data_IF_829786227025
#
_entry.id   IF_829786227025
#
_cell.length_a   1.000
_cell.length_b   1.000
_cell.length_c   1.000
_cell.angle_alpha   90.00
_cell.angle_beta   90.00
_cell.angle_gamma   90.00
#
_symmetry.space_group_name_H-M   'P 1'
#
loop_
_entity.id
_entity.type
_entity.pdbx_description
1 polymer ?
#
# COMPACT_ATOMS: atom_id res chain seq x y z
N UNK A 1 0.73 10.40 -8.88
CA UNK A 1 1.35 9.43 -8.64
C UNK A 1 0.75 7.86 -9.40
N UNK A 2 0.56 7.14 -9.50
CA UNK A 2 -0.43 5.71 -10.15
C UNK A 2 0.56 4.94 -10.24
N UNK A 3 0.55 3.79 -9.59
CA UNK A 3 1.14 2.29 -9.53
C UNK A 3 -0.31 1.63 -9.86
N UNK A 4 -0.43 0.82 -11.12
CA UNK A 4 -1.40 0.00 -10.98
C UNK A 4 -0.80 -1.69 -11.88
N UNK A 5 -1.46 -2.27 -11.60
CA UNK A 5 -0.35 -3.93 -11.62
C UNK A 5 -1.79 -4.39 -12.61
N UNK A 6 -0.98 -4.93 -14.17
CA UNK A 6 -2.16 -5.32 -15.17
C UNK A 6 -1.23 -6.83 -14.89
N UNK A 7 -2.06 -7.67 -14.99
CA UNK A 7 -1.60 -9.10 -14.79
C UNK A 7 -1.69 -9.91 -15.54
N UNK A 8 -1.55 -9.19 -17.29
CA UNK A 8 -1.28 -9.65 -18.42
C UNK A 8 0.20 -9.73 -18.75
N UNK A 9 0.64 -10.78 -19.40
CA UNK A 9 2.21 -10.44 -19.80
C UNK A 9 2.38 -10.31 -21.22
N UNK A 10 2.09 -9.11 -21.31
CA UNK A 10 1.88 -8.54 -22.19
C UNK A 10 2.68 -7.01 -22.40
N UNK A 11 3.73 -6.95 -23.49
CA UNK A 11 5.00 -6.12 -23.44
C UNK A 11 5.02 -4.77 -22.96
N UNK A 12 6.23 -4.63 -21.82
CA UNK A 12 5.92 -3.54 -20.85
C UNK A 12 5.61 -2.28 -21.37
N UNK A 13 5.70 -1.96 -22.61
CA UNK A 13 5.39 -0.17 -22.82
C UNK A 13 3.95 0.22 -24.17
N UNK A 14 3.66 -0.86 -24.51
CA UNK A 14 2.33 -0.71 -25.70
C UNK A 14 0.97 -0.56 -25.42
N UNK A 15 0.62 -1.26 -24.14
CA UNK A 15 -0.53 -0.78 -23.38
C UNK A 15 -0.94 -0.02 -23.00
N UNK A 16 -0.38 1.35 -22.59
CA UNK A 16 -0.33 2.51 -21.83
C UNK A 16 -1.16 3.50 -22.96
N UNK A 17 0.04 3.51 -23.55
CA UNK A 17 -0.80 4.92 -24.46
C UNK A 17 -1.82 4.46 -25.45
N UNK A 18 -2.21 2.89 -25.62
CA UNK A 18 -3.43 2.73 -26.30
C UNK A 18 -4.35 2.71 -25.93
N UNK A 19 -4.34 2.61 -24.21
CA UNK A 19 -5.37 2.67 -23.52
C UNK A 19 -5.86 4.09 -23.29
N UNK A 20 -5.03 4.86 -23.42
CA UNK A 20 -5.13 6.33 -22.92
C UNK A 20 -5.68 6.60 -24.19
N UNK A 21 -5.62 6.45 -25.66
CA UNK A 21 -5.82 6.73 -26.95
C UNK A 21 -7.17 5.99 -26.90
N UNK A 22 -7.30 4.93 -26.22
CA UNK A 22 -8.86 4.14 -26.36
C UNK A 22 -9.71 4.96 -25.30
N UNK A 23 -9.15 5.26 -24.06
CA UNK A 23 -10.26 5.83 -23.27
C UNK A 23 -10.68 7.56 -23.73
N UNK A 24 -9.78 8.45 -24.34
CA UNK A 24 -9.82 9.32 -25.04
C UNK A 24 -10.92 9.20 -26.31
N UNK A 25 -10.74 8.46 -26.79
CA UNK A 25 -11.47 8.03 -28.07
C UNK A 25 -13.31 7.83 -27.73
N UNK A 26 -12.92 6.77 -26.65
CA UNK A 26 -14.05 6.20 -26.92
C UNK A 26 -14.72 6.80 -25.13
N UNK A 27 -14.28 7.80 -24.94
CA UNK A 27 -14.88 8.17 -24.08
C UNK A 27 -16.26 8.80 -23.34
N UNK A 28 -17.17 8.90 -24.68
CA UNK A 28 -18.19 9.22 -24.82
C UNK A 28 -19.49 8.10 -24.75
N UNK A 29 -18.80 6.92 -24.82
CA UNK A 29 -19.90 5.27 -24.80
C UNK A 29 -19.02 5.10 -23.11
N UNK A 30 -18.14 5.24 -22.54
CA UNK A 30 -17.57 4.69 -21.50
C UNK A 30 -18.47 6.03 -20.52
N UNK A 31 -18.81 6.49 -20.63
CA UNK A 31 -19.28 7.53 -19.82
C UNK A 31 -21.26 7.26 -20.08
N UNK A 32 -21.82 6.75 -21.21
CA UNK A 32 -22.63 6.22 -20.98
C UNK A 32 -23.11 5.23 -20.45
N UNK A 33 -22.22 3.82 -20.79
CA UNK A 33 -22.27 3.04 -20.07
C UNK A 33 -22.01 2.63 -18.42
N UNK A 34 -21.40 3.62 -17.56
CA UNK A 34 -21.17 4.00 -16.57
C UNK A 34 -22.34 4.57 -16.10
N UNK A 35 -23.19 5.59 -16.67
CA UNK A 35 -24.53 6.43 -16.20
C UNK A 35 -25.46 5.05 -16.18
N UNK A 36 -25.48 4.21 -17.32
CA UNK A 36 -26.26 3.03 -16.83
C UNK A 36 -26.07 2.04 -16.08
N UNK A 37 -24.65 1.68 -15.62
CA UNK A 37 -24.07 0.93 -14.56
C UNK A 37 -24.61 1.39 -12.85
N UNK A 38 -24.77 2.57 -12.96
CA UNK A 38 -24.84 3.40 -11.71
C UNK A 38 -27.00 3.24 -11.26
N UNK A 39 -26.90 3.24 -12.48
CA UNK A 39 -28.94 3.16 -12.09
C UNK A 39 -29.27 1.53 -12.00
N UNK A 40 -28.62 0.58 -12.08
CA UNK A 40 -28.43 -0.97 -11.79
C UNK A 40 -28.27 -1.11 -10.13
N UNK A 41 -27.26 -0.19 -10.16
CA UNK A 41 -26.38 -0.34 -8.49
C UNK A 41 -27.49 -0.15 -6.82
N UNK A 42 -27.50 -0.74 -6.36
CA UNK A 42 -27.09 -0.21 -5.10
C UNK A 42 -26.28 0.59 -4.59
N UNK A 43 -26.63 1.63 -3.68
CA UNK A 43 -26.04 2.54 -3.33
C UNK A 43 -24.53 1.91 -2.43
N UNK A 44 -25.06 0.83 -1.77
CA UNK A 44 -24.04 -0.55 -0.61
C UNK A 44 -22.72 -0.82 -0.56
N UNK A 45 -22.45 -0.97 -2.49
CA UNK A 45 -21.30 -1.94 -2.90
C UNK A 45 -20.48 -0.70 -3.66
N UNK A 46 -19.71 -0.48 -2.80
CA UNK A 46 -18.60 1.08 -3.23
C UNK A 46 -17.23 0.44 -3.67
N UNK A 47 -16.68 -0.89 -3.39
CA UNK A 47 -15.25 -1.03 -2.20
C UNK A 47 -14.64 -2.25 -3.66
N UNK A 48 -15.72 -2.70 -4.94
CA UNK A 48 -15.31 -3.22 -5.81
C UNK A 48 -14.95 -2.81 -7.34
N UNK A 49 -13.73 -2.96 -7.21
CA UNK A 49 -13.60 -2.39 -8.73
C UNK A 49 -14.51 -2.90 -9.99
N UNK A 50 -14.35 -1.94 -11.08
CA UNK A 50 -15.77 -1.95 -12.07
C UNK A 50 -14.96 -2.53 -13.64
N UNK A 51 -15.78 -3.66 -13.87
CA UNK A 51 -15.56 -4.53 -15.04
C UNK A 51 -16.92 -3.84 -15.87
N UNK A 52 -16.73 -2.50 -17.08
CA UNK A 52 -17.44 -1.74 -17.77
C UNK A 52 -17.05 -2.57 -19.39
N UNK A 53 -18.10 -3.40 -19.99
CA UNK A 53 -18.30 -3.73 -20.61
C UNK A 53 -18.89 -2.59 -21.63
N UNK A 54 -17.98 -2.78 -22.89
CA UNK A 54 -18.52 -1.27 -23.96
C UNK A 54 -19.03 -2.44 -25.21
N UNK A 55 -19.97 -2.44 -26.11
CA UNK A 55 -20.87 -2.60 -27.31
C UNK A 55 -19.40 -2.64 -28.43
N UNK A 56 -19.46 -3.85 -29.28
CA UNK A 56 -18.58 -3.53 -30.31
C UNK A 56 -19.16 -3.00 -31.70
N UNK A 57 -19.90 -2.84 -31.41
CA UNK A 57 -20.73 -1.96 -32.21
C UNK A 57 -20.52 -0.73 -33.11
N UNK A 58 -19.82 0.43 -31.79
CA UNK A 58 -19.40 1.57 -31.86
C UNK A 58 -18.05 1.43 -31.53
N UNK A 59 -17.02 -0.01 -31.92
CA UNK A 59 -15.82 0.22 -31.86
C UNK A 59 -15.45 -0.45 -32.78
N UNK A 60 -16.01 -0.14 -33.88
CA UNK A 60 -15.16 -0.84 -35.61
C UNK A 60 -14.61 0.35 -36.26
N UNK A 61 -13.19 0.26 -36.45
CA UNK A 61 -12.35 0.74 -37.28
C UNK A 61 -12.65 0.56 -38.56
N UNK A 62 -12.74 1.55 -39.54
CA UNK A 62 -12.68 1.80 -41.11
C UNK A 62 -11.30 1.16 -41.26
N UNK A 63 -11.27 0.01 -41.93
CA UNK A 63 -10.13 -0.79 -42.37
C UNK A 63 -9.98 -0.53 -44.22
N UNK A 64 -9.26 0.23 -44.36
CA UNK A 64 -8.36 0.50 -45.79
C UNK A 64 -8.05 -0.68 -46.75
N UNK A 65 -8.38 -1.00 -47.05
CA UNK A 65 -7.53 -2.34 -47.90
C UNK A 65 -7.12 -1.83 -49.04
N UNK A 66 -5.92 -1.61 -49.51
CA UNK A 66 -5.81 -1.04 -51.07
C UNK A 66 -5.89 -2.28 -51.82
N UNK A 67 -7.15 -1.95 -52.38
CA UNK A 67 -7.88 -2.71 -53.37
C UNK A 67 -7.13 -2.93 -55.06
N UNK A 68 -7.23 -3.50 -55.51
CA UNK A 68 -6.63 -3.75 -56.89
C UNK A 68 -7.01 -3.03 -58.05
N UNK A 69 -7.52 -1.76 -57.47
CA UNK A 69 -8.31 -0.95 -58.42
C UNK A 69 -7.74 -0.28 -59.92
N UNK A 70 -8.50 -0.10 -60.58
CA UNK A 70 -8.09 0.40 -62.06
C UNK A 70 -8.97 -0.26 -63.58
N UNK A 71 -8.71 0.06 -64.26
CA UNK A 71 -8.81 -0.51 -65.70
C UNK A 71 -7.75 -1.47 -66.08
N UNK A 72 -7.78 -3.02 -65.57
CA UNK A 72 -6.33 -3.79 -65.69
C UNK A 72 -6.48 -4.42 -67.31
N UNK A 73 -5.76 -4.08 -68.03
CA UNK A 73 -5.98 -5.65 -69.05
C UNK A 73 -4.99 -6.51 -68.99
N UNK A 74 -5.44 -7.26 -68.44
CA UNK A 74 -4.72 -8.87 -68.30
C UNK A 74 -4.76 -9.80 -69.52
N UNK A 75 -3.29 -10.19 -69.90
CA UNK A 75 -3.28 -11.11 -71.18
C UNK A 75 -2.96 -12.42 -70.09
N UNK A 76 -4.34 -13.47 -70.57
CA UNK A 76 -4.45 -14.52 -69.93
C UNK A 76 -3.93 -15.28 -71.36
N UNK A 77 -2.53 -16.33 -70.52
CA UNK A 77 -1.67 -17.06 -72.20
C UNK A 77 -2.91 -18.46 -72.45
N UNK A 78 -2.96 -18.20 -73.83
CA UNK A 78 -3.33 -19.23 -74.77
C UNK A 78 -4.58 -19.75 -74.21
N UNK A 79 -5.81 -19.76 -75.19
CA UNK A 79 -7.18 -20.67 -75.14
C UNK A 79 -7.29 -21.72 -75.68
N UNK A 80 -6.98 -22.56 -75.43
CA UNK A 80 -7.61 -24.17 -75.88
C UNK A 80 -8.94 -24.25 -75.51
N UNK A 81 -9.49 -23.63 -74.29
CA UNK A 81 -10.70 -24.24 -73.46
C UNK A 81 -12.09 -23.48 -73.74
N UNK A 82 -11.82 -22.24 -73.87
CA UNK A 82 -12.93 -21.12 -73.82
C UNK A 82 -13.56 -20.54 -75.14
N UNK A 83 -14.48 -19.86 -75.47
CA UNK A 83 -14.98 -19.66 -76.66
C UNK A 83 -15.67 -17.51 -75.91
N UNK A 84 -15.54 -17.02 -77.08
CA UNK A 84 -15.58 -15.53 -77.10
C UNK A 84 -17.31 -15.35 -76.23
N UNK A 85 -16.96 -14.42 -75.43
CA UNK A 85 -17.93 -14.64 -73.91
C UNK A 85 -18.38 -14.98 -72.75
N UNK A 86 -17.36 -16.38 -72.69
CA UNK A 86 -17.36 -16.95 -71.39
C UNK A 86 -16.90 -15.96 -70.19
N UNK A 87 -17.78 -16.75 -69.01
CA UNK A 87 -17.33 -15.50 -67.99
C UNK A 87 -16.41 -16.29 -66.79
N UNK A 88 -15.36 -15.98 -66.61
CA UNK A 88 -14.67 -16.69 -65.69
C UNK A 88 -14.53 -16.21 -64.22
N UNK A 89 -14.49 -17.34 -63.62
CA UNK A 89 -15.30 -17.54 -62.19
C UNK A 89 -13.88 -16.43 -61.48
N UNK A 90 -14.79 -15.96 -60.19
CA UNK A 90 -14.07 -15.07 -59.61
C UNK A 90 -13.00 -16.10 -58.81
N UNK A 91 -11.79 -15.46 -58.23
CA UNK A 91 -10.75 -16.06 -57.93
C UNK A 91 -11.10 -16.26 -55.97
N UNK A 92 -10.99 -17.46 -55.97
CA UNK A 92 -11.16 -17.68 -54.39
C UNK A 92 -10.06 -16.90 -53.77
N UNK A 93 -10.24 -16.26 -52.64
CA UNK A 93 -8.78 -14.88 -52.64
C UNK A 93 -7.66 -16.43 -51.91
N UNK A 94 -6.40 -15.80 -52.36
CA UNK A 94 -5.24 -16.36 -52.05
C UNK A 94 -5.22 -15.52 -50.44
N UNK A 95 -4.49 -16.64 -49.73
CA UNK A 95 -4.67 -16.83 -48.31
C UNK A 95 -3.19 -15.78 -47.77
N UNK A 96 -3.96 -15.41 -45.82
CA UNK A 96 -2.79 -14.99 -45.65
C UNK A 96 -2.92 -15.18 -43.83
N UNK A 97 -2.25 -16.33 -43.17
CA UNK A 97 -2.62 -16.41 -41.90
C UNK A 97 -3.31 -17.23 -41.07
N UNK A 98 -2.79 -18.94 -40.81
CA UNK A 98 -3.18 -19.77 -40.24
C UNK A 98 -2.95 -19.29 -38.65
N UNK A 99 -3.80 -18.55 -37.79
CA UNK A 99 -3.60 -18.42 -35.92
C UNK A 99 -4.44 -18.74 -35.72
N UNK A 100 -3.86 -20.21 -35.35
CA UNK A 100 -4.46 -21.77 -34.50
C UNK A 100 -5.01 -20.68 -32.90
N UNK A 101 -6.66 -20.41 -33.34
CA UNK A 101 -7.28 -20.07 -32.33
C UNK A 101 -8.29 -21.27 -32.08
N UNK A 102 -8.93 -21.62 -31.00
CA UNK A 102 -9.52 -22.55 -31.06
C UNK A 102 -10.79 -21.75 -30.34
N UNK A 103 -11.82 -21.52 -31.31
CA UNK A 103 -13.23 -20.78 -31.21
C UNK A 103 -13.64 -21.38 -32.26
N UNK A 104 -15.33 -22.09 -31.89
CA UNK A 104 -16.30 -22.63 -32.25
C UNK A 104 -16.92 -21.21 -33.45
N UNK A 105 -16.48 -20.74 -34.97
CA UNK A 105 -16.94 -20.17 -35.79
C UNK A 105 -18.56 -20.46 -35.83
N UNK A 106 -19.15 -19.77 -35.73
CA UNK A 106 -20.61 -20.03 -35.72
C UNK A 106 -20.77 -19.82 -37.42
N UNK A 107 -21.75 -19.89 -37.88
CA UNK A 107 -21.92 -20.01 -39.76
C UNK A 107 -22.38 -18.89 -40.45
N UNK A 108 -23.00 -17.73 -39.50
CA UNK A 108 -22.72 -16.62 -39.53
C UNK A 108 -22.07 -16.03 -39.00
N UNK A 109 -20.48 -15.40 -39.59
CA UNK A 109 -19.46 -14.61 -38.97
C UNK A 109 -18.81 -13.56 -37.87
N UNK A 110 -19.75 -13.60 -36.83
CA UNK A 110 -20.20 -12.77 -35.85
C UNK A 110 -19.99 -13.26 -34.84
N UNK A 111 -18.76 -13.82 -34.64
CA UNK A 111 -18.24 -13.55 -33.07
C UNK A 111 -17.53 -12.12 -32.42
N UNK A 112 -18.98 -11.78 -31.77
CA UNK A 112 -19.02 -10.29 -31.29
C UNK A 112 -17.78 -10.82 -30.31
N UNK A 113 -17.19 -10.58 -29.68
CA UNK A 113 -16.38 -10.30 -28.38
C UNK A 113 -16.73 -9.72 -27.85
N UNK A 114 -17.87 -9.33 -26.66
CA UNK A 114 -17.84 -8.13 -25.67
C UNK A 114 -16.62 -8.04 -24.85
N UNK A 115 -16.21 -6.47 -25.38
CA UNK A 115 -14.88 -6.04 -24.68
C UNK A 115 -14.84 -5.77 -23.25
N UNK A 116 -14.91 -6.75 -22.17
CA UNK A 116 -14.62 -5.99 -21.10
C UNK A 116 -13.61 -5.23 -20.18
N UNK A 117 -13.68 -4.60 -20.03
CA UNK A 117 -12.57 -3.12 -19.12
C UNK A 117 -12.73 -3.07 -18.11
N UNK A 118 -11.86 -2.95 -17.13
CA UNK A 118 -11.78 -2.70 -15.72
C UNK A 118 -11.18 -1.58 -15.69
N UNK A 119 -12.12 -0.69 -14.64
CA UNK A 119 -11.59 0.67 -14.52
C UNK A 119 -11.53 0.88 -13.00
N UNK A 120 -9.95 0.92 -12.76
CA UNK A 120 -9.90 1.62 -11.27
C UNK A 120 -11.10 2.73 -10.38
N UNK A 121 -11.22 2.29 -9.25
CA UNK A 121 -11.81 3.23 -8.23
C UNK A 121 -11.91 4.65 -8.41
N UNK A 122 -10.55 5.28 -8.56
CA UNK A 122 -10.33 6.47 -8.60
C UNK A 122 -10.70 7.30 -10.07
N UNK A 123 -10.06 6.54 -11.38
CA UNK A 123 -10.47 6.57 -12.39
C UNK A 123 -12.34 6.38 -12.97
N UNK A 124 -12.98 5.76 -12.24
CA UNK A 124 -14.49 6.17 -12.14
C UNK A 124 -14.92 7.33 -12.08
N UNK A 125 -15.00 7.32 -10.71
CA UNK A 125 -15.01 8.61 -10.02
C UNK A 125 -14.36 10.13 -10.90
N UNK A 126 -13.40 9.57 -11.63
CA UNK A 126 -12.58 11.26 -12.84
C UNK A 126 -13.71 11.38 -13.17
N UNK A 127 -14.19 10.60 -14.10
CA UNK A 127 -15.30 9.95 -15.19
C UNK A 127 -16.40 10.93 -14.77
N UNK A 128 -16.91 10.16 -13.83
CA UNK A 128 -18.49 10.52 -12.94
C UNK A 128 -18.55 11.92 -12.44
N UNK A 129 -17.16 13.10 -11.86
CA UNK A 129 -16.78 14.13 -11.82
C UNK A 129 -17.40 14.81 -12.61
N UNK A 130 -16.52 14.60 -13.72
CA UNK A 130 -16.42 15.63 -15.25
C UNK A 130 -18.04 15.50 -15.49
N UNK A 131 -18.69 14.95 -15.97
CA UNK A 131 -19.82 15.35 -15.88
C UNK A 131 -20.66 16.12 -15.22
N UNK A 132 -20.27 16.62 -13.82
CA UNK A 132 -21.31 17.15 -12.83
C UNK A 132 -20.38 18.75 -13.15
N UNK A 133 -19.77 18.94 -13.65
CA UNK A 133 -19.13 20.12 -14.19
C UNK A 133 -18.94 20.98 -12.79
N UNK A 134 -18.52 20.89 -11.64
CA UNK A 134 -18.41 21.47 -10.86
C UNK A 134 -17.83 22.66 -10.76
N UNK A 135 -17.71 23.43 -11.32
CA UNK A 135 -16.51 24.87 -10.99
C UNK A 135 -15.90 25.34 -10.51
N UNK A 136 -16.45 24.69 -8.95
CA UNK A 136 -15.32 24.96 -8.19
C UNK A 136 -14.90 24.17 -6.44
N UNK A 137 -14.32 23.16 -7.32
CA UNK A 137 -13.89 22.61 -6.00
C UNK A 137 -12.79 22.87 -5.23
N UNK A 138 -12.86 24.12 -4.07
CA UNK A 138 -12.05 24.59 -2.90
C UNK A 138 -11.39 23.35 -2.14
N UNK A 139 -10.01 22.78 -2.65
CA UNK A 139 -9.86 22.23 -1.14
C UNK A 139 -9.98 22.63 -0.26
N UNK A 140 -10.82 21.82 0.53
CA UNK A 140 -11.39 21.88 1.81
C UNK A 140 -10.17 21.77 2.79
N UNK A 141 -8.85 21.80 3.35
CA UNK A 141 -8.47 21.99 4.42
C UNK A 141 -8.81 21.35 5.38
N UNK A 142 -9.37 20.26 5.41
CA UNK A 142 -9.67 19.68 6.66
C UNK A 142 -8.62 19.75 7.75
N UNK A 143 -9.15 20.63 8.75
CA UNK A 143 -8.45 20.64 9.94
C UNK A 143 -8.64 19.81 10.82
N UNK A 144 -7.75 18.37 10.01
CA UNK A 144 -7.52 17.39 11.13
C UNK A 144 -7.16 17.73 12.22
N UNK A 145 -7.73 17.75 13.27
CA UNK A 145 -7.98 17.71 14.86
C UNK A 145 -7.06 16.70 15.12
N UNK A 146 -5.78 16.71 14.87
CA UNK A 146 -4.96 15.53 15.62
C UNK A 146 -4.99 15.52 16.90
N UNK A 147 -5.70 14.78 17.86
CA UNK A 147 -5.89 14.46 19.26
C UNK A 147 -4.54 13.73 19.44
N UNK A 148 -3.66 13.90 20.19
CA UNK A 148 -2.60 13.54 20.82
C UNK A 148 -2.99 13.02 22.40
N UNK A 149 -2.89 11.48 22.01
CA UNK A 149 -2.85 10.56 23.24
C UNK A 149 -1.87 10.21 23.36
N UNK A 150 -1.08 10.29 24.63
CA UNK A 150 -0.21 9.86 25.53
C UNK A 150 0.42 8.28 25.98
N UNK A 151 1.25 7.93 25.35
CA UNK A 151 1.68 6.36 25.38
C UNK A 151 3.34 6.30 26.28
N UNK A 152 3.34 5.00 26.55
CA UNK A 152 4.25 4.83 27.50
C UNK A 152 5.13 4.33 26.49
N UNK A 153 6.72 4.77 26.47
CA UNK A 153 7.47 5.13 25.04
C UNK A 153 8.64 4.25 25.61
N UNK A 154 8.75 3.42 27.18
CA UNK A 154 9.70 3.19 27.80
C UNK A 154 10.79 3.99 28.57
N UNK A 155 12.02 3.59 28.74
CA UNK A 155 12.73 4.61 29.91
C UNK A 155 14.10 5.26 28.94
N UNK A 156 14.23 6.61 29.65
CA UNK A 156 15.12 7.39 29.55
C UNK A 156 16.32 7.73 30.79
N UNK A 157 17.42 8.11 30.19
CA UNK A 157 18.42 8.48 31.43
C UNK A 157 17.88 9.66 32.24
N UNK A 158 17.38 10.64 31.49
CA UNK A 158 17.41 12.23 31.87
C UNK A 158 15.71 11.88 32.03
N UNK A 159 14.81 12.42 32.79
CA UNK A 159 13.51 12.85 33.39
C UNK A 159 12.92 13.70 34.22
N UNK A 160 11.95 13.88 34.56
CA UNK A 160 11.03 14.55 35.40
C UNK A 160 11.18 13.86 36.53
N UNK A 161 11.44 13.91 37.98
CA UNK A 161 11.63 13.33 39.23
C UNK A 161 10.51 12.44 39.60
N UNK A 162 9.12 13.01 39.22
CA UNK A 162 7.92 12.10 39.41
C UNK A 162 7.88 10.97 38.37
N UNK A 163 8.28 11.08 37.32
CA UNK A 163 8.69 9.88 36.39
C UNK A 163 9.64 8.87 36.63
N UNK A 164 10.53 9.13 37.39
CA UNK A 164 11.50 8.08 38.00
C UNK A 164 11.38 6.55 38.16
N UNK A 165 11.68 5.70 37.71
CA UNK A 165 11.71 3.76 38.01
C UNK A 165 12.38 4.05 38.70
N UNK A 166 12.18 3.91 40.11
CA UNK A 166 13.09 3.04 41.18
C UNK A 166 13.67 2.07 41.22
N UNK A 167 12.49 1.31 40.91
CA UNK A 167 13.49 -0.71 40.45
C UNK A 167 14.54 -0.57 39.87
N UNK A 168 14.03 0.13 38.48
CA UNK A 168 15.04 -0.01 37.32
C UNK A 168 16.18 0.45 37.37
N UNK A 169 16.44 1.65 38.42
CA UNK A 169 17.95 2.61 38.68
C UNK A 169 18.37 2.38 40.27
N UNK A 170 17.73 1.41 40.43
CA UNK A 170 18.40 0.49 41.99
C UNK A 170 19.10 -0.72 40.82
N UNK A 171 18.22 -1.28 40.36
CA UNK A 171 19.03 -2.55 39.75
C UNK A 171 20.31 -2.16 38.84
N UNK A 172 20.10 -0.83 37.99
CA UNK A 172 21.27 -0.22 37.59
C UNK A 172 22.73 -0.28 38.38
N UNK A 173 22.48 0.61 39.56
CA UNK A 173 23.20 0.78 40.67
C UNK A 173 23.95 -0.03 41.17
N UNK A 174 22.93 -1.57 41.21
CA UNK A 174 23.71 -2.38 41.85
C UNK A 174 24.76 -3.17 40.61
N UNK A 175 23.88 -3.51 39.56
CA UNK A 175 24.86 -3.87 38.17
C UNK A 175 26.30 -3.19 38.77
N UNK A 176 25.68 -1.97 38.03
CA UNK A 176 27.28 -0.85 38.29
C UNK A 176 27.95 -0.99 39.30
N UNK A 177 27.41 -1.20 40.73
CA UNK A 177 28.61 -1.51 41.90
C UNK A 177 28.79 -2.84 42.29
N UNK A 178 28.01 -3.68 41.42
CA UNK A 178 28.95 -5.06 41.53
C UNK A 178 30.00 -5.25 40.66
N UNK A 179 29.80 -4.89 39.24
CA UNK A 179 30.93 -4.40 38.21
C UNK A 179 32.11 -3.88 38.68
N UNK A 180 31.50 -2.58 39.28
CA UNK A 180 33.06 -1.51 39.54
C UNK A 180 33.85 -2.09 41.19
N UNK A 181 33.28 -3.02 41.95
CA UNK A 181 33.32 -3.93 43.00
C UNK A 181 34.28 -5.39 43.32
N UNK A 182 33.68 -6.09 41.78
CA UNK A 182 33.84 -7.73 41.46
C UNK A 182 35.17 -7.81 41.52
N UNK A 183 36.38 -7.03 41.03
CA UNK A 183 37.50 -7.31 41.05
C UNK A 183 38.16 -7.23 42.33
N UNK A 184 38.14 -6.10 42.79
CA UNK A 184 38.30 -5.58 44.56
C UNK A 184 37.80 -6.77 45.17
N UNK A 185 37.09 -6.89 45.02
CA UNK A 185 36.04 -8.14 46.45
C UNK A 185 36.95 -9.53 45.94
N UNK A 186 37.50 -9.91 45.18
CA UNK A 186 38.51 -11.13 44.95
C UNK A 186 39.79 -11.57 45.16
N UNK A 187 40.22 -9.63 45.36
CA UNK A 187 41.24 -9.54 45.76
C UNK A 187 41.36 -9.59 47.60
N UNK A 188 40.05 -8.77 47.69
CA UNK A 188 39.82 -8.96 49.46
C UNK A 188 39.86 -10.27 49.41
N UNK A 189 39.28 -11.20 49.49
CA UNK A 189 39.03 -12.73 49.74
C UNK A 189 40.07 -13.20 49.42
N UNK A 190 41.12 -12.89 48.55
CA UNK A 190 42.35 -14.07 48.76
C UNK A 190 43.44 -13.48 49.71
N UNK A 191 43.29 -12.24 50.07
CA UNK A 191 44.40 -11.33 51.03
C UNK A 191 43.84 -11.50 52.12
N UNK A 192 42.47 -12.03 52.77
CA UNK A 192 41.94 -12.47 53.63
C UNK A 192 42.12 -14.27 53.67
N UNK A 193 42.40 -14.73 52.74
CA UNK A 193 42.83 -15.91 52.97
C UNK A 193 44.25 -16.52 53.32
N UNK A 194 44.95 -15.27 52.84
CA UNK A 194 46.28 -15.47 53.19
C UNK A 194 46.67 -15.07 53.98
N UNK A 195 46.05 -14.04 54.91
CA UNK A 195 45.82 -13.56 56.29
C UNK A 195 45.32 -14.82 57.56
N UNK A 196 44.50 -15.40 56.64
CA UNK A 196 44.39 -16.71 57.33
C UNK A 196 45.54 -17.70 57.81
N UNK A 197 45.79 -18.11 56.58
CA UNK A 197 46.90 -18.98 56.36
C UNK A 197 48.19 -18.55 56.99
N UNK A 198 48.63 -17.24 57.14
CA UNK A 198 50.34 -16.91 57.78
C UNK A 198 49.52 -17.22 59.53
N UNK A 199 47.89 -16.21 59.73
CA UNK A 199 48.35 -16.56 61.31
C UNK A 199 48.37 -17.86 61.99
N UNK A 200 47.96 -19.00 60.96
CA UNK A 200 48.14 -20.12 61.09
C UNK A 200 49.47 -20.84 61.45
N UNK A 201 50.45 -20.41 60.70
CA UNK A 201 51.97 -20.71 60.25
C UNK A 201 52.66 -20.38 61.52
N UNK A 202 54.00 -21.37 61.77
CA UNK A 202 54.78 -21.05 62.40
C UNK A 202 56.20 -21.16 62.02
N UNK A 203 56.96 -20.31 62.05
CA UNK A 203 57.15 -19.03 63.04
C UNK A 203 56.48 -18.20 62.85
N UNK A 204 55.66 -17.32 64.02
CA UNK A 204 55.00 -16.12 63.49
C UNK A 204 55.64 -14.97 62.67
N UNK A 205 54.43 -14.77 61.50
CA UNK A 205 55.47 -13.73 60.20
C UNK A 205 54.58 -12.36 60.71
N UNK A 206 54.92 -11.56 61.99
CA UNK A 206 54.21 -10.53 62.61
C UNK A 206 53.95 -9.39 61.29
N UNK A 207 55.50 -9.17 60.86
CA UNK A 207 55.12 -7.86 59.80
C UNK A 207 54.35 -8.54 58.37
N UNK A 208 54.21 -9.51 58.21
CA UNK A 208 53.36 -10.01 56.78
C UNK A 208 52.16 -10.19 57.43
N UNK A 209 51.48 -10.20 58.45
CA UNK A 209 50.21 -10.05 59.04
C UNK A 209 49.90 -8.32 59.15
N UNK A 210 50.86 -7.51 59.50
CA UNK A 210 50.54 -6.40 59.35
C UNK A 210 49.77 -5.73 57.84
N UNK A 211 50.96 -6.02 56.70
CA UNK A 211 51.09 -5.54 55.84
C UNK A 211 49.53 -6.02 54.85
N UNK A 212 49.36 -7.30 55.20
CA UNK A 212 48.36 -7.84 54.73
C UNK A 212 47.01 -7.09 55.30
N UNK A 213 46.47 -6.96 56.74
CA UNK A 213 45.79 -6.05 57.57
C UNK A 213 45.44 -4.47 56.81
N UNK A 214 46.77 -3.83 56.46
CA UNK A 214 46.50 -2.46 55.73
C UNK A 214 46.34 -2.34 54.47
N UNK A 215 46.54 -3.58 53.79
CA UNK A 215 46.34 -4.17 52.16
C UNK A 215 44.59 -4.27 52.39
N UNK A 216 44.34 -5.10 52.89
CA UNK A 216 43.07 -5.30 53.14
C UNK A 216 41.86 -3.86 53.49
N UNK A 217 42.14 -3.31 54.50
CA UNK A 217 41.80 -2.13 54.55
C UNK A 217 41.23 -0.82 54.14
N UNK A 218 42.68 -1.03 53.30
CA UNK A 218 42.30 -0.23 51.87
C UNK A 218 41.49 -0.26 50.95
N UNK A 219 41.35 -2.23 50.43
CA UNK A 219 41.06 -2.55 49.94
C UNK A 219 39.09 -2.45 50.56
N UNK A 220 38.89 -2.37 51.12
CA UNK A 220 37.40 -2.22 52.10
C UNK A 220 37.47 -0.88 52.14
N UNK A 221 38.20 0.47 52.05
CA UNK A 221 38.06 1.93 52.09
C UNK A 221 38.05 2.01 50.54
N UNK A 222 38.03 1.36 49.74
CA UNK A 222 37.94 1.18 48.37
C UNK A 222 36.57 1.16 47.86
N UNK A 223 35.94 -0.18 48.19
CA UNK A 223 35.03 -0.43 48.12
C UNK A 223 34.05 0.25 48.27
N UNK A 224 33.79 0.71 49.84
CA UNK A 224 32.85 1.40 50.36
C UNK A 224 33.13 2.58 49.80
N UNK A 225 33.89 3.32 49.15
CA UNK A 225 34.09 4.74 48.58
C UNK A 225 33.31 4.34 46.86
N UNK A 226 32.69 3.53 46.54
CA UNK A 226 31.88 3.43 45.55
C UNK A 226 30.03 4.14 45.89
N UNK A 227 29.73 4.86 45.13
CA UNK A 227 28.33 6.17 45.57
C UNK A 227 27.57 4.27 45.25
N UNK A 228 26.31 4.57 45.91
CA UNK A 228 25.14 3.23 46.10
C UNK A 228 24.31 3.79 44.73
N UNK A 229 23.84 4.95 44.81
CA UNK A 229 22.97 5.81 43.73
C UNK A 229 23.93 7.09 42.81
N UNK A 230 23.78 6.83 41.40
CA UNK A 230 24.58 8.05 40.76
C UNK A 230 23.67 8.40 39.66
N UNK A 231 23.67 9.79 39.21
CA UNK A 231 22.97 10.53 37.83
C UNK A 231 22.82 9.46 36.91
N UNK A 232 23.98 9.08 36.59
CA UNK A 232 24.13 7.87 35.25
C UNK A 232 22.86 6.82 35.53
N UNK A 233 22.89 6.13 36.92
CA UNK A 233 21.64 4.75 37.01
C UNK A 233 20.55 4.88 36.54
N UNK A 234 19.78 6.44 37.32
CA UNK A 234 18.66 6.94 37.13
C UNK A 234 18.19 6.58 35.86
N UNK A 235 16.48 6.15 36.39
CA UNK A 235 15.73 6.15 34.61
C UNK A 235 14.12 6.39 35.00
N UNK A 236 14.38 7.27 33.88
CA UNK A 236 12.70 7.80 33.91
C UNK A 236 12.05 7.06 33.31
N UNK A 237 10.58 6.98 33.67
CA UNK A 237 9.39 6.30 32.53
C UNK A 237 8.96 7.32 31.58
N UNK A 238 9.41 6.95 30.14
CA UNK A 238 9.19 8.10 29.06
C UNK A 238 7.75 8.10 28.43
N UNK A 239 7.63 9.04 28.09
CA UNK A 239 5.74 8.93 27.73
C UNK A 239 6.01 9.80 26.53
N UNK A 240 5.18 9.32 24.80
CA UNK A 240 5.36 9.85 24.17
C UNK A 240 4.37 10.65 23.81
N UNK A 241 3.90 11.51 23.13
CA UNK A 241 2.86 11.87 22.33
C UNK A 241 2.32 11.29 20.72
N UNK A 242 1.80 10.34 20.91
CA UNK A 242 1.33 9.60 19.45
C UNK A 242 -0.13 10.67 19.03
N UNK A 243 0.02 10.65 17.50
CA UNK A 243 -1.14 10.99 16.87
C UNK A 243 -2.64 10.37 16.98
N UNK A 244 -3.35 10.40 17.42
CA UNK A 244 -4.55 9.69 17.39
C UNK A 244 -5.54 10.05 16.47
N UNK A 245 -5.77 9.23 15.01
CA UNK A 245 -6.63 10.01 13.95
C UNK A 245 -8.19 9.99 14.64
N UNK A 246 -8.22 11.74 14.87
CA UNK A 246 -9.74 11.44 15.34
C UNK A 246 -10.94 11.54 13.97
N UNK A 247 -12.04 10.35 13.86
CA UNK A 247 -12.39 10.11 12.92
C UNK A 247 -14.24 10.05 13.55
N UNK A 248 -14.40 10.84 13.87
CA UNK A 248 -16.01 11.13 15.40
C UNK A 248 -16.61 11.65 13.53
N UNK A 249 -17.16 11.60 12.42
CA UNK A 249 -17.73 11.81 12.02
C UNK A 249 -18.57 10.42 11.17
N UNK A 250 -19.99 10.69 11.54
CA UNK A 250 -21.07 9.81 11.50
C UNK A 250 -21.72 10.38 9.92
N UNK A 251 -21.81 9.88 9.36
CA UNK A 251 -22.48 10.45 7.49
C UNK A 251 -23.84 9.15 7.49
N UNK A 252 -24.46 9.50 7.49
CA UNK A 252 -26.06 9.27 7.35
C UNK A 252 -26.48 9.25 6.05
N UNK A 253 -26.50 8.86 4.57
CA UNK A 253 -26.89 9.00 3.79
C UNK A 253 -27.95 8.35 3.41
N UNK A 254 -29.60 8.99 3.48
CA UNK A 254 -30.84 8.55 2.83
C UNK A 254 -31.25 8.85 1.90
N UNK A 255 -31.96 8.34 1.22
CA UNK A 255 -32.67 8.00 0.15
C UNK A 255 -34.03 7.88 0.39
N UNK A 256 -35.34 9.10 -0.49
CA UNK A 256 -36.69 8.68 -0.28
C UNK A 256 -36.92 7.69 -1.99
N UNK A 257 -37.55 6.49 -1.49
CA UNK A 257 -38.10 5.97 -3.00
C UNK A 257 -39.60 5.98 -2.84
N UNK A 258 -40.78 7.56 -2.32
CA UNK A 258 -41.58 7.35 -2.62
C UNK A 258 -41.93 7.56 -4.28
N UNK A 259 -43.25 7.10 -4.20
CA UNK A 259 -43.94 7.32 -6.37
C UNK A 259 -43.61 9.21 -6.44
N UNK A 260 -43.02 10.16 -5.70
CA UNK A 260 -42.82 11.32 -5.78
C UNK A 260 -41.74 11.53 -6.90
N UNK A 261 -40.41 10.40 -6.45
CA UNK A 261 -39.30 10.68 -7.09
C UNK A 261 -39.32 10.20 -8.56
N UNK A 262 -38.88 11.06 -9.55
CA UNK A 262 -38.87 10.68 -10.45
C UNK A 262 -37.05 10.26 -10.84
N UNK A 263 -37.47 9.25 -11.91
CA UNK A 263 -36.57 8.66 -12.55
C UNK A 263 -34.54 9.53 -12.52
N UNK A 264 -34.73 10.87 -12.98
CA UNK A 264 -34.03 11.52 -13.40
C UNK A 264 -33.70 11.96 -11.73
N UNK A 265 -34.12 12.05 -10.62
CA UNK A 265 -33.89 12.76 -9.78
C UNK A 265 -33.43 11.75 -8.56
N UNK A 266 -33.65 10.50 -8.75
CA UNK A 266 -32.98 9.59 -8.24
C UNK A 266 -31.95 9.13 -8.85
N UNK A 267 -31.54 9.14 -10.10
CA UNK A 267 -29.94 9.01 -10.66
C UNK A 267 -28.95 10.19 -10.61
N UNK A 268 -29.48 11.57 -10.23
CA UNK A 268 -28.87 12.64 -9.40
C UNK A 268 -28.11 12.23 -8.17
N UNK A 269 -29.42 11.80 -7.20
CA UNK A 269 -29.34 11.73 -5.75
C UNK A 269 -28.34 10.19 -5.68
N UNK A 270 -28.00 9.74 -6.56
CA UNK A 270 -27.35 8.35 -6.68
C UNK A 270 -25.65 8.36 -7.12
N UNK A 271 -25.39 9.94 -8.05
CA UNK A 271 -24.32 10.34 -8.61
C UNK A 271 -23.65 11.01 -7.15
N UNK A 272 -24.55 11.31 -6.55
CA UNK A 272 -24.06 12.29 -5.63
C UNK A 272 -23.41 11.38 -4.45
N UNK A 273 -24.53 10.55 -3.76
CA UNK A 273 -24.18 9.82 -2.22
C UNK A 273 -23.28 8.96 -2.89
N UNK A 274 -22.70 8.64 -4.24
CA UNK A 274 -21.99 7.22 -4.30
C UNK A 274 -20.78 7.57 -4.03
N UNK A 275 -20.16 8.83 -4.66
CA UNK A 275 -19.03 9.33 -4.41
C UNK A 275 -18.45 9.88 -2.80
N UNK A 276 -19.48 10.62 -2.24
CA UNK A 276 -19.88 10.95 -1.21
C UNK A 276 -19.42 9.86 0.55
N UNK A 277 -20.06 8.82 -0.30
CA UNK A 277 -19.60 7.37 0.72
C UNK A 277 -18.38 6.31 0.17
N UNK A 278 -17.54 6.83 -0.63
CA UNK A 278 -16.60 6.38 -1.78
C UNK A 278 -15.13 7.15 -0.97
N UNK A 279 -15.53 8.63 -0.45
CA UNK A 279 -14.55 9.35 0.10
C UNK A 279 -14.00 9.19 1.26
N UNK A 280 -15.25 9.24 2.07
CA UNK A 280 -15.31 9.35 3.51
C UNK A 280 -15.33 8.18 4.66
N UNK A 281 -15.09 6.54 3.60
CA UNK A 281 -15.05 5.36 3.98
C UNK A 281 -12.89 5.48 3.91
N UNK A 282 -12.06 6.08 4.75
CA UNK A 282 -11.22 6.19 4.86
C UNK A 282 -10.59 4.12 5.39
N UNK A 283 -9.58 3.68 4.48
CA UNK A 283 -9.44 2.12 4.26
C UNK A 283 -9.63 1.27 5.99
N UNK A 284 -11.10 0.64 5.95
CA UNK A 284 -11.03 0.36 7.44
C UNK A 284 -9.93 -0.96 7.20
#
# INVERSE_FOLDING_TARGET
MTWFIDRRLNGKNKSTVNRQRFLRRYKSQIKQSISEAINKRSVTDVDSGESVSIPTDDISEPMFHQGRGGLRHRVHPGNDHFVQNDRIERPQGGGGGSGSGQGQASQDGEGQDEFVFQISKDEYLDLLFEDLALPNLKQNQQRQLTEYKTHRAGFTSNGVPANISVVRSLQNSLARRTAMTAGKRRELHALEADLETIAKSEPAQLLEEERLRKEIAELRAKIERVPFIDTFDLRYKNYEKRPDPSSQAVMFCLMDVSGSMDQSTKDMAKRFLYPAVSVLKPDL
#
